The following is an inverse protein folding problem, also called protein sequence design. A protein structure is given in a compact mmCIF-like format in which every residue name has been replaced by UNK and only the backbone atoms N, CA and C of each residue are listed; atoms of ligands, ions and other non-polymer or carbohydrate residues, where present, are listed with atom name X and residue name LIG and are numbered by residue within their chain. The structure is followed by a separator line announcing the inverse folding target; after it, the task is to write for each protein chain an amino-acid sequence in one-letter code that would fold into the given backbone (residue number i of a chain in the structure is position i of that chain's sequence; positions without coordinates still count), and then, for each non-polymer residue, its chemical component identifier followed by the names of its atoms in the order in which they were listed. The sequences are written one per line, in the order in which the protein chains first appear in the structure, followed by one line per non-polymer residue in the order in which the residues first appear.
data_IF_478920489025
#
_entry.id   IF_478920489025
#
_cell.length_a   1.000
_cell.length_b   1.000
_cell.length_c   1.000
_cell.angle_alpha   90.00
_cell.angle_beta   90.00
_cell.angle_gamma   90.00
#
_symmetry.space_group_name_H-M   'P 1'
#
loop_
_entity.id
_entity.type
_entity.pdbx_description
1 polymer ?
#
# COMPACT_ATOMS: atom_id res chain seq x y z
N UNK A 1 -27.05 44.65 -24.14
CA UNK A 1 -25.74 44.36 -23.07
C UNK A 1 -25.93 43.59 -21.88
N UNK A 2 -27.00 43.00 -21.39
CA UNK A 2 -27.07 42.36 -19.81
C UNK A 2 -27.69 41.21 -20.55
N UNK A 3 -27.78 40.24 -21.59
CA UNK A 3 -27.70 38.48 -21.35
C UNK A 3 -26.62 38.08 -21.17
N UNK A 4 -25.43 38.08 -21.50
CA UNK A 4 -24.43 37.36 -21.46
C UNK A 4 -24.29 36.98 -20.23
N UNK A 5 -24.02 38.47 -19.48
CA UNK A 5 -23.43 37.74 -18.18
C UNK A 5 -24.55 37.29 -17.09
N UNK A 6 -25.72 36.32 -17.54
CA UNK A 6 -26.16 35.08 -16.68
C UNK A 6 -25.66 33.72 -17.43
N UNK A 7 -25.39 33.90 -18.73
CA UNK A 7 -24.38 32.66 -18.87
C UNK A 7 -23.34 32.04 -18.35
N UNK A 8 -22.69 33.01 -17.77
CA UNK A 8 -20.77 33.13 -17.21
C UNK A 8 -20.86 32.89 -16.22
N UNK A 9 -22.24 33.29 -14.96
CA UNK A 9 -22.53 32.54 -13.68
C UNK A 9 -22.81 31.56 -13.48
N UNK A 10 -23.81 31.12 -14.67
CA UNK A 10 -23.81 29.90 -14.86
C UNK A 10 -22.31 28.62 -15.01
N UNK A 11 -21.77 28.97 -16.00
CA UNK A 11 -20.65 27.88 -15.98
C UNK A 11 -19.74 28.13 -15.10
N UNK A 12 -19.74 29.57 -14.55
CA UNK A 12 -18.71 29.41 -13.26
C UNK A 12 -19.22 28.92 -11.98
N UNK A 13 -20.42 28.51 -11.48
CA UNK A 13 -21.19 27.45 -10.56
C UNK A 13 -20.58 26.37 -11.14
N UNK A 14 -20.76 25.86 -12.54
CA UNK A 14 -20.99 24.30 -12.57
C UNK A 14 -19.16 24.21 -12.44
N UNK A 15 -17.69 24.94 -13.10
CA UNK A 15 -16.57 24.64 -12.79
C UNK A 15 -16.06 24.61 -11.23
N UNK A 16 -16.89 25.57 -10.20
CA UNK A 16 -16.78 25.09 -9.21
C UNK A 16 -17.04 23.55 -8.22
N UNK A 17 -18.14 23.45 -8.79
CA UNK A 17 -19.36 22.12 -8.13
C UNK A 17 -18.22 20.92 -8.76
N UNK A 18 -17.83 21.52 -10.61
CA UNK A 18 -17.13 20.14 -10.30
C UNK A 18 -15.98 19.90 -9.93
N UNK A 19 -15.06 21.17 -10.15
CA UNK A 19 -13.32 21.33 -9.18
C UNK A 19 -13.48 20.43 -7.54
N UNK A 20 -14.49 20.66 -6.86
CA UNK A 20 -14.79 20.15 -5.96
C UNK A 20 -14.97 19.17 -5.83
N UNK A 21 -15.63 18.49 -6.56
CA UNK A 21 -15.95 17.17 -6.82
C UNK A 21 -14.84 15.93 -7.13
N UNK A 22 -13.83 16.98 -7.94
CA UNK A 22 -12.43 16.11 -8.53
C UNK A 22 -11.63 16.20 -7.21
N UNK A 23 -11.61 17.10 -6.38
CA UNK A 23 -10.73 17.22 -5.24
C UNK A 23 -11.48 16.30 -3.97
N UNK A 24 -12.45 16.00 -3.94
CA UNK A 24 -12.94 14.96 -2.40
C UNK A 24 -12.55 13.82 -3.35
N UNK A 25 -13.22 13.27 -4.56
CA UNK A 25 -12.73 11.52 -4.68
C UNK A 25 -11.49 11.47 -4.75
N UNK A 26 -10.04 12.46 -5.55
CA UNK A 26 -8.66 12.20 -5.25
C UNK A 26 -8.40 11.84 -3.82
N UNK A 27 -8.50 12.26 -2.83
CA UNK A 27 -8.17 12.34 -1.48
C UNK A 27 -8.39 10.55 -0.93
N UNK A 28 -9.52 9.86 -1.41
CA UNK A 28 -9.84 8.42 -0.93
C UNK A 28 -8.81 7.76 -2.06
N UNK A 29 -8.39 8.12 -2.66
CA UNK A 29 -7.92 6.99 -4.02
C UNK A 29 -6.39 6.88 -3.36
N UNK A 30 -5.56 8.18 -2.77
CA UNK A 30 -4.30 8.60 -2.37
C UNK A 30 -4.37 7.85 -0.98
N UNK A 31 -5.13 7.74 -0.08
CA UNK A 31 -5.37 7.26 1.61
C UNK A 31 -5.03 6.02 0.99
N UNK A 32 -5.97 4.75 -0.02
CA UNK A 32 -6.01 3.87 0.03
C UNK A 32 -4.65 3.16 -0.20
N UNK A 33 -4.18 4.03 -1.44
CA UNK A 33 -3.01 3.31 -1.55
C UNK A 33 -1.71 3.56 -0.76
N UNK A 34 -2.22 4.49 0.05
CA UNK A 34 -0.78 4.59 1.10
C UNK A 34 -0.96 3.71 2.08
N UNK A 35 -2.22 2.94 2.37
CA UNK A 35 -2.46 1.93 3.46
C UNK A 35 -2.13 0.93 2.95
N UNK A 36 -2.88 0.42 1.34
CA UNK A 36 -2.47 -0.81 0.95
C UNK A 36 -1.23 -1.30 0.65
N UNK A 37 -0.37 -2.11 1.00
CA UNK A 37 1.03 -2.73 0.41
C UNK A 37 1.07 -4.00 0.07
N UNK A 38 1.15 -3.72 -1.52
CA UNK A 38 1.12 -5.03 -1.89
C UNK A 38 2.92 -5.70 -2.43
N UNK A 39 2.79 -7.02 -2.32
CA UNK A 39 3.54 -7.73 -2.07
C UNK A 39 3.21 -9.32 -3.30
N UNK A 40 4.37 -9.82 -3.81
CA UNK A 40 4.45 -11.44 -4.00
C UNK A 40 4.61 -12.49 -3.27
N UNK A 41 3.76 -13.65 -3.47
CA UNK A 41 3.94 -14.61 -2.68
C UNK A 41 4.80 -15.47 -3.01
N UNK A 42 6.01 -15.68 -2.24
CA UNK A 42 7.46 -16.59 -2.82
C UNK A 42 7.27 -17.69 -1.85
N UNK A 43 7.77 -18.82 -2.61
CA UNK A 43 7.92 -20.34 -1.75
C UNK A 43 9.69 -19.80 -0.77
N UNK A 44 9.71 -20.57 0.44
CA UNK A 44 10.75 -20.57 1.12
C UNK A 44 11.38 -21.81 0.52
N UNK A 45 12.69 -21.52 0.34
CA UNK A 45 13.39 -22.95 -0.65
C UNK A 45 13.80 -23.89 0.47
N UNK A 46 13.68 -23.84 1.82
CA UNK A 46 13.72 -24.60 2.78
C UNK A 46 12.04 -25.23 3.79
N UNK A 47 11.24 -24.62 3.41
CA UNK A 47 9.95 -25.07 4.03
C UNK A 47 8.89 -25.41 3.12
N UNK A 48 7.98 -25.59 3.67
CA UNK A 48 6.08 -25.89 2.86
C UNK A 48 5.76 -24.35 2.57
N UNK A 49 6.60 -23.54 3.42
CA UNK A 49 5.74 -22.49 3.50
C UNK A 49 5.67 -20.91 2.41
N UNK A 50 5.34 -20.13 2.33
CA UNK A 50 5.30 -19.12 1.75
C UNK A 50 5.56 -17.85 2.61
N UNK A 51 5.94 -16.93 1.77
CA UNK A 51 6.33 -15.76 2.23
C UNK A 51 6.02 -14.72 1.03
N UNK A 52 5.93 -13.41 1.85
CA UNK A 52 6.06 -11.87 1.35
C UNK A 52 6.81 -11.45 1.62
N UNK A 53 7.17 -10.48 1.05
CA UNK A 53 8.56 -9.47 1.05
C UNK A 53 7.83 -7.81 0.98
N UNK A 54 7.48 -7.09 2.13
CA UNK A 54 6.66 -5.93 2.33
C UNK A 54 7.87 -4.57 2.35
N UNK A 55 7.63 -4.01 1.58
CA UNK A 55 8.11 -2.33 1.77
C UNK A 55 7.35 -1.55 2.35
N UNK A 56 7.57 -1.26 3.94
CA UNK A 56 7.20 -0.20 4.26
C UNK A 56 7.72 1.14 4.73
N UNK A 57 7.20 1.77 4.59
CA UNK A 57 8.09 3.37 4.93
C UNK A 57 8.40 3.46 6.41
N UNK A 58 9.72 4.16 6.97
CA UNK A 58 10.15 4.36 8.37
C UNK A 58 9.08 5.11 9.04
N UNK A 59 8.09 6.10 8.31
CA UNK A 59 6.89 6.81 9.55
C UNK A 59 6.21 5.83 10.17
N UNK A 60 5.85 4.89 9.01
CA UNK A 60 4.85 3.50 9.30
C UNK A 60 5.51 2.34 10.18
N UNK A 61 6.74 1.98 10.25
CA UNK A 61 7.32 1.09 10.81
C UNK A 61 7.16 0.69 12.52
N UNK A 62 6.69 1.92 12.85
CA UNK A 62 6.26 1.83 14.39
C UNK A 62 5.01 0.38 14.79
N UNK A 63 4.45 0.47 13.70
CA UNK A 63 2.88 -0.10 13.51
C UNK A 63 3.22 -1.77 13.45
N UNK A 64 4.67 -2.48 13.14
CA UNK A 64 5.30 -3.22 12.75
C UNK A 64 6.11 -4.47 13.92
N UNK A 65 5.76 -5.48 14.38
CA UNK A 65 6.53 -6.00 15.76
C UNK A 65 7.04 -7.46 14.75
N UNK A 66 8.16 -7.89 14.88
CA UNK A 66 8.52 -9.37 15.18
C UNK A 66 7.50 -10.12 15.95
N UNK A 67 6.82 -11.35 15.29
CA UNK A 67 6.20 -12.63 15.77
C UNK A 67 4.65 -11.75 15.83
N UNK A 68 4.16 -10.49 15.29
CA UNK A 68 2.97 -10.22 15.32
C UNK A 68 2.05 -10.96 14.39
N UNK A 69 0.94 -11.07 14.40
CA UNK A 69 0.06 -11.55 13.22
C UNK A 69 -0.98 -10.58 12.48
N UNK A 70 -0.94 -10.67 11.10
CA UNK A 70 -1.20 -9.88 10.09
C UNK A 70 -1.87 -10.60 9.12
N UNK A 71 -3.29 -9.47 8.88
CA UNK A 71 -3.62 -10.36 7.70
C UNK A 71 -3.71 -10.01 6.43
N UNK A 72 -3.84 -10.97 5.67
CA UNK A 72 -2.77 -11.12 4.23
C UNK A 72 -3.91 -11.25 3.42
N UNK A 73 -4.54 -10.55 2.77
CA UNK A 73 -5.24 -10.51 1.23
C UNK A 73 -5.10 -10.98 0.07
N UNK A 74 -5.97 -11.95 -0.49
CA UNK A 74 -5.72 -12.17 -2.11
C UNK A 74 -6.75 -11.86 -2.57
N UNK A 75 -6.68 -11.24 -3.04
CA UNK A 75 -8.05 -10.32 -3.81
C UNK A 75 -8.18 -10.71 -5.52
N UNK A 76 -7.31 -11.04 -5.62
CA UNK A 76 -7.12 -11.96 -7.08
C UNK A 76 -8.14 -13.19 -7.27
N UNK A 77 -8.55 -14.07 -6.46
CA UNK A 77 -9.43 -15.07 -6.30
C UNK A 77 -10.91 -15.02 -6.38
N UNK A 78 -11.37 -16.16 -7.24
CA UNK A 78 -12.97 -15.92 -7.57
C UNK A 78 -12.95 -15.49 -5.89
N UNK A 79 -13.24 -16.18 -4.84
CA UNK A 79 -13.40 -15.18 -3.35
C UNK A 79 -11.98 -14.76 -2.80
N UNK A 80 -12.33 -13.55 -2.74
CA UNK A 80 -11.62 -13.23 -1.45
C UNK A 80 -11.15 -14.14 -0.22
N UNK A 81 -9.83 -14.27 -0.31
CA UNK A 81 -9.17 -14.97 0.62
C UNK A 81 -8.08 -13.81 1.83
N UNK A 82 -8.80 -14.04 2.77
CA UNK A 82 -7.67 -13.71 4.01
C UNK A 82 -6.93 -15.04 4.86
N UNK A 83 -5.68 -14.67 4.78
CA UNK A 83 -4.83 -15.69 5.69
C UNK A 83 -3.72 -14.83 6.81
N UNK A 84 -3.78 -15.44 8.05
CA UNK A 84 -3.29 -14.59 8.79
C UNK A 84 -1.42 -15.25 8.51
N UNK A 85 -0.66 -14.09 8.58
CA UNK A 85 0.89 -14.67 8.56
C UNK A 85 1.27 -13.99 9.87
N UNK A 86 2.56 -14.17 10.03
CA UNK A 86 3.18 -13.72 10.99
C UNK A 86 4.61 -13.39 10.58
N UNK A 87 4.90 -12.01 11.12
CA UNK A 87 6.26 -11.07 10.93
C UNK A 87 7.09 -11.92 11.37
N UNK A 88 8.36 -12.30 10.53
CA UNK A 88 9.53 -12.97 10.77
C UNK A 88 10.93 -11.83 10.99
N UNK A 89 10.44 -11.32 10.21
CA UNK A 89 11.75 -10.25 10.26
C UNK A 89 10.98 -8.79 10.16
N UNK A 90 11.93 -7.48 10.57
CA UNK A 90 12.26 -6.33 10.48
C UNK A 90 13.10 -6.26 10.08
N UNK A 91 13.57 -5.40 8.81
CA UNK A 91 14.85 -4.78 8.57
C UNK A 91 15.43 -3.75 7.89
N UNK A 92 15.78 -2.44 7.56
CA UNK A 92 15.90 -1.51 6.70
C UNK A 92 16.52 -2.32 5.79
N UNK A 93 15.96 -1.72 4.78
CA UNK A 93 16.12 -1.85 3.33
C UNK A 93 17.36 -1.35 2.85
N UNK A 94 18.41 -2.32 2.44
CA UNK A 94 19.70 -1.56 2.33
C UNK A 94 19.56 -0.55 0.45
N UNK A 95 18.82 -1.07 0.41
CA UNK A 95 18.39 -0.83 -1.69
C UNK A 95 18.04 0.66 -2.06
N UNK A 96 17.31 1.01 -0.67
CA UNK A 96 16.60 2.40 -0.55
C UNK A 96 17.65 3.13 0.29
N UNK A 97 19.05 2.89 0.88
CA UNK A 97 20.35 3.99 1.45
C UNK A 97 20.83 4.32 0.29
N UNK A 98 20.98 3.55 -0.94
CA UNK A 98 21.53 4.57 -2.17
C UNK A 98 20.68 5.41 -2.85
N UNK A 99 19.17 5.50 -2.88
CA UNK A 99 18.15 6.32 -3.31
C UNK A 99 18.79 7.60 -2.85
N UNK A 100 19.25 7.71 -0.92
CA UNK A 100 19.58 9.02 -0.35
C UNK A 100 20.83 9.74 -0.88
N UNK A 101 21.42 8.93 -1.99
CA UNK A 101 22.94 9.44 -2.45
C UNK A 101 22.66 10.40 -4.02
N UNK A 102 21.25 9.36 -4.63
CA UNK A 102 21.35 10.34 -5.68
C UNK A 102 20.13 11.56 -5.65
N UNK A 103 20.34 12.49 -4.72
CA UNK A 103 19.52 13.73 -4.52
C UNK A 103 19.97 14.93 -5.12
N UNK A 104 19.70 14.68 -6.63
CA UNK A 104 19.10 15.93 -7.82
C UNK A 104 17.85 16.82 -7.59
N UNK A 105 17.38 16.62 -7.25
CA UNK A 105 16.07 17.46 -6.52
C UNK A 105 15.02 17.54 -5.62
N UNK A 106 15.55 17.27 -4.25
CA UNK A 106 14.92 18.11 -3.23
C UNK A 106 13.57 17.23 -2.86
N UNK A 107 14.12 15.49 -3.49
CA UNK A 107 12.62 14.66 -3.09
C UNK A 107 12.79 14.45 -1.33
N UNK A 108 12.12 14.13 -0.66
CA UNK A 108 11.75 13.40 0.57
C UNK A 108 13.14 12.20 1.01
N UNK A 109 13.65 11.89 2.04
CA UNK A 109 14.42 10.89 2.03
C UNK A 109 13.84 9.79 1.95
N UNK A 110 13.54 8.86 0.94
CA UNK A 110 12.98 7.36 1.23
C UNK A 110 13.56 6.39 1.91
N UNK A 111 13.44 6.25 3.28
CA UNK A 111 13.70 5.13 4.03
C UNK A 111 13.19 4.19 4.12
N UNK A 112 12.86 3.16 3.40
CA UNK A 112 12.33 1.66 3.78
C UNK A 112 12.60 0.86 4.36
N UNK A 113 11.91 0.29 5.02
CA UNK A 113 12.11 -1.58 6.06
C UNK A 113 11.77 -2.10 4.85
N UNK A 114 12.31 -3.49 4.79
CA UNK A 114 11.68 -4.48 4.87
C UNK A 114 11.58 -5.81 5.49
N UNK A 115 10.18 -5.66 5.12
CA UNK A 115 9.14 -6.82 6.39
C UNK A 115 8.72 -7.92 5.49
N UNK A 116 9.46 -9.10 6.21
CA UNK A 116 8.86 -10.23 5.68
C UNK A 116 7.86 -11.09 6.55
N UNK A 117 6.76 -11.44 6.16
CA UNK A 117 5.84 -12.35 6.55
C UNK A 117 5.78 -13.72 6.18
N UNK A 118 6.02 -14.20 7.49
CA UNK A 118 4.72 -15.97 6.72
C UNK A 118 4.17 -16.18 6.70
N UNK A 119 3.55 -17.15 5.65
CA UNK A 119 2.52 -17.51 5.38
C UNK A 119 2.12 -18.68 5.40
N UNK A 120 1.41 -19.84 6.05
CA UNK A 120 1.03 -21.25 5.75
C UNK A 120 0.96 -21.28 4.62
N UNK A 121 1.76 -22.84 4.18
CA UNK A 121 0.57 -23.29 2.99
C UNK A 121 -0.53 -23.52 2.92
N UNK A 122 -1.36 -23.59 2.01
CA UNK A 122 -3.16 -23.81 1.52
C UNK A 122 -2.46 -24.46 0.22
N UNK A 123 -4.15 -25.01 0.13
CA UNK A 123 -4.46 -25.33 -1.25
C UNK A 123 -4.52 -24.42 -2.08
N UNK A 124 -4.96 -23.53 -1.73
CA UNK A 124 -5.89 -22.41 -2.72
C UNK A 124 -4.75 -21.62 -2.77
N UNK A 125 -3.40 -21.58 -2.45
CA UNK A 125 -2.32 -20.62 -2.26
C UNK A 125 -1.09 -21.02 -3.51
N UNK A 126 -0.36 -20.15 -4.73
CA UNK A 126 0.21 -20.54 -5.39
C UNK A 126 1.36 -19.64 -5.13
N UNK A 127 3.00 -19.94 -5.56
CA UNK A 127 3.70 -18.86 -5.59
C UNK A 127 3.62 -17.79 -6.53
N UNK A 128 3.56 -16.38 -6.72
CA UNK A 128 3.53 -15.76 -7.73
C UNK A 128 1.84 -15.28 -7.61
N UNK A 129 1.41 -15.48 -6.37
CA UNK A 129 0.29 -14.61 -6.13
C UNK A 129 0.11 -12.99 -5.88
N UNK A 130 -0.66 -12.24 -5.95
CA UNK A 130 -0.11 -10.94 -5.62
C UNK A 130 -0.76 -10.98 -4.01
N UNK A 131 -0.27 -10.78 -2.76
CA UNK A 131 -0.17 -10.40 -1.64
C UNK A 131 -0.92 -9.27 -1.18
N UNK A 132 -1.75 -8.42 -0.43
CA UNK A 132 -1.88 -7.56 -0.10
C UNK A 132 -2.21 -6.97 1.40
N UNK A 133 -1.15 -6.28 1.89
CA UNK A 133 -1.25 -6.09 3.55
C UNK A 133 -2.00 -4.92 3.95
N UNK A 134 -2.68 -4.65 4.58
CA UNK A 134 -3.53 -3.29 5.05
C UNK A 134 -3.06 -2.90 6.10
N UNK A 135 -2.34 -1.59 6.18
CA UNK A 135 -1.48 -1.04 7.18
C UNK A 135 -2.80 -0.88 8.48
N UNK A 136 -3.83 -0.23 7.81
CA UNK A 136 -5.07 0.25 8.81
C UNK A 136 -5.28 -0.91 9.97
N UNK A 137 -5.06 -2.37 9.08
CA UNK A 137 -5.91 -3.34 9.63
C UNK A 137 -4.89 -3.80 11.41
N UNK A 138 -3.67 -3.17 11.20
CA UNK A 138 -2.57 -3.80 12.01
C UNK A 138 -3.05 -2.91 13.10
N UNK A 139 -3.27 -3.83 14.52
CA UNK A 139 -2.79 -2.90 15.77
C UNK A 139 -1.61 -3.21 16.29
N UNK A 140 -0.99 -2.08 16.55
CA UNK A 140 0.28 -2.18 16.83
C UNK A 140 0.40 -2.62 18.64
#
# INVERSE_FOLDING_TARGET
MKFKWGIYMVIAVIIILAGGLLVAAGTDAVSNAENTKQAILNTEPETEAFYVDLYIPESQIKQFRTQQKINVHFPYLEEPLVKQGVITSVSASPQFANLRMTRDKGQSDLSMFLIRVSIPSSKELLPGMTAEVRVDEITG
#
